data_IF_810703966218
#
_entry.id   IF_810703966218
#
_cell.length_a   1.000
_cell.length_b   1.000
_cell.length_c   1.000
_cell.angle_alpha   90.00
_cell.angle_beta   90.00
_cell.angle_gamma   90.00
#
_symmetry.space_group_name_H-M   'P 1'
#
loop_
_entity.id
_entity.type
_entity.pdbx_description
1 polymer ?
#
# COMPACT_ATOMS: atom_id res chain seq x y z
N UNK A 1 -3.28 -16.47 -0.78
CA UNK A 1 -1.98 -16.63 -1.56
C UNK A 1 -2.43 -16.65 -3.35
N UNK A 2 -1.44 -15.95 -4.02
CA UNK A 2 -1.62 -16.35 -5.08
C UNK A 2 -0.26 -16.71 -6.15
N UNK A 3 -0.52 -17.50 -7.10
CA UNK A 3 0.44 -17.75 -8.07
C UNK A 3 0.87 -16.77 -9.18
N UNK A 4 2.04 -16.27 -9.43
CA UNK A 4 2.21 -15.63 -10.78
C UNK A 4 2.75 -16.79 -11.84
N UNK A 5 2.29 -16.54 -12.48
CA UNK A 5 2.30 -17.41 -13.93
C UNK A 5 3.28 -16.52 -15.13
N UNK A 6 3.97 -16.46 -15.23
CA UNK A 6 5.14 -15.85 -16.43
C UNK A 6 4.67 -16.37 -17.63
N UNK A 7 4.73 -15.54 -18.41
CA UNK A 7 4.78 -15.71 -19.94
C UNK A 7 5.89 -16.18 -20.84
N UNK A 8 6.15 -16.72 -21.48
CA UNK A 8 7.27 -17.54 -22.20
C UNK A 8 8.26 -16.76 -22.61
N UNK A 9 9.11 -15.73 -22.62
CA UNK A 9 10.19 -15.27 -23.68
C UNK A 9 10.77 -16.21 -24.54
N UNK A 10 10.64 -15.13 -25.72
CA UNK A 10 11.15 -15.98 -27.34
C UNK A 10 12.27 -15.68 -27.19
N UNK A 11 13.07 -17.18 -27.10
CA UNK A 11 14.66 -17.74 -26.78
C UNK A 11 14.88 -17.22 -25.48
N UNK A 12 14.36 -17.64 -24.62
CA UNK A 12 14.78 -17.41 -22.99
C UNK A 12 14.23 -18.42 -22.35
N UNK A 13 14.68 -19.20 -21.46
CA UNK A 13 14.20 -20.20 -20.51
C UNK A 13 13.07 -19.73 -19.82
N UNK A 14 12.08 -20.73 -19.58
CA UNK A 14 10.63 -19.77 -19.27
C UNK A 14 11.07 -19.67 -17.57
N UNK A 15 10.61 -18.81 -17.28
CA UNK A 15 10.59 -17.77 -16.08
C UNK A 15 9.80 -18.89 -14.67
N UNK A 16 10.49 -19.38 -14.07
CA UNK A 16 9.58 -19.70 -12.90
C UNK A 16 8.55 -19.31 -12.39
N UNK A 17 7.43 -19.80 -12.01
CA UNK A 17 6.00 -18.99 -11.26
C UNK A 17 6.79 -18.90 -9.75
N UNK A 18 5.94 -17.76 -8.76
CA UNK A 18 5.98 -17.49 -7.64
C UNK A 18 4.93 -17.13 -7.19
N UNK A 19 4.96 -17.66 -6.03
CA UNK A 19 3.73 -17.54 -5.42
C UNK A 19 4.31 -16.32 -4.08
N UNK A 20 2.75 -15.36 -3.77
CA UNK A 20 2.88 -14.22 -3.32
C UNK A 20 1.53 -14.33 -2.35
N UNK A 21 1.84 -13.33 -1.79
CA UNK A 21 0.50 -12.79 -0.44
C UNK A 21 0.21 -11.29 -1.11
N UNK A 22 -0.80 -11.22 -1.62
CA UNK A 22 -1.30 -9.78 -2.21
C UNK A 22 -1.76 -9.19 -0.71
N UNK A 23 -2.24 -9.71 0.03
CA UNK A 23 -2.73 -8.62 1.00
C UNK A 23 -1.48 -8.12 1.85
N UNK A 24 -0.39 -8.61 2.37
CA UNK A 24 0.79 -7.87 2.29
C UNK A 24 1.46 -7.22 1.64
N UNK A 25 1.30 -7.20 -0.17
CA UNK A 25 1.60 -6.50 -1.09
C UNK A 25 0.98 -5.28 -0.96
N UNK A 26 -0.61 -4.94 -0.29
CA UNK A 26 -1.28 -3.78 -0.82
C UNK A 26 -1.70 -2.78 0.59
N UNK A 27 -1.46 -4.20 2.23
CA UNK A 27 -1.85 -3.51 3.02
C UNK A 27 -0.96 -2.02 3.44
N UNK A 28 0.18 -1.73 3.44
CA UNK A 28 0.95 -0.31 3.98
C UNK A 28 1.70 -0.29 2.86
N UNK A 29 1.26 0.22 1.42
CA UNK A 29 2.45 0.95 0.79
C UNK A 29 2.21 2.59 1.11
N UNK A 30 3.06 3.11 2.46
CA UNK A 30 2.79 4.87 2.93
C UNK A 30 2.83 5.23 1.61
N UNK A 31 2.28 6.68 1.76
CA UNK A 31 2.10 7.47 1.04
C UNK A 31 3.15 8.42 -0.35
N UNK A 32 4.56 7.94 -0.05
CA UNK A 32 5.11 7.58 -1.16
C UNK A 32 5.53 6.81 -1.86
N UNK A 33 5.31 5.61 -1.47
CA UNK A 33 5.24 4.25 -2.88
C UNK A 33 4.83 4.50 -3.65
N UNK A 34 6.13 3.79 -4.88
CA UNK A 34 5.82 4.20 -6.11
C UNK A 34 4.95 3.21 -7.00
N UNK A 35 4.24 2.85 -6.70
CA UNK A 35 3.08 2.04 -7.12
C UNK A 35 2.67 1.03 -6.07
N UNK A 36 1.65 0.34 -7.13
CA UNK A 36 1.58 -1.53 -6.75
C UNK A 36 1.77 -2.35 -7.89
N UNK A 37 3.22 -1.97 -8.34
CA UNK A 37 3.51 -2.63 -9.55
C UNK A 37 3.95 -4.73 -8.75
N UNK A 38 3.28 -5.46 -9.16
CA UNK A 38 3.65 -7.03 -8.74
C UNK A 38 4.71 -7.56 -9.73
N UNK A 39 4.97 -6.81 -10.76
CA UNK A 39 6.39 -7.53 -11.40
C UNK A 39 6.60 -6.34 -12.73
N UNK A 40 7.60 -6.40 -13.28
CA UNK A 40 8.12 -6.17 -13.91
C UNK A 40 7.82 -6.80 -15.55
N UNK A 41 7.74 -8.07 -15.25
CA UNK A 41 7.59 -9.18 -16.44
C UNK A 41 6.60 -9.32 -17.14
N UNK A 42 6.32 -9.92 -18.26
CA UNK A 42 5.13 -10.06 -18.66
C UNK A 42 4.30 -11.66 -17.69
N UNK A 43 3.77 -11.27 -17.11
CA UNK A 43 2.44 -12.12 -16.75
C UNK A 43 1.44 -13.06 -17.49
N UNK A 44 1.59 -13.75 -17.35
CA UNK A 44 0.53 -15.09 -18.78
C UNK A 44 -0.73 -14.91 -17.97
N UNK A 45 -0.70 -15.32 -16.65
CA UNK A 45 -1.86 -15.59 -15.61
C UNK A 45 -1.34 -15.59 -14.68
N UNK A 46 -2.60 -15.07 -13.40
CA UNK A 46 -2.92 -15.33 -12.33
C UNK A 46 -3.60 -16.33 -11.26
N UNK A 47 -2.89 -17.03 -10.66
CA UNK A 47 -3.65 -18.42 -10.21
C UNK A 47 -4.18 -17.56 -8.31
N UNK A 48 -5.20 -17.35 -8.23
CA UNK A 48 -5.47 -17.34 -6.87
C UNK A 48 -5.39 -19.11 -6.02
N UNK A 49 -4.76 -18.90 -5.40
CA UNK A 49 -4.49 -20.33 -4.44
C UNK A 49 -5.63 -20.27 -3.40
N UNK A 50 -5.58 -21.25 -2.79
CA UNK A 50 -6.47 -21.21 -1.37
C UNK A 50 -6.30 -19.91 -0.49
N UNK A 51 -7.20 -19.29 0.30
CA UNK A 51 -6.68 -18.39 0.95
C UNK A 51 -6.59 -19.29 2.58
N UNK A 52 -5.56 -18.36 3.45
CA UNK A 52 -5.31 -18.40 4.62
C UNK A 52 -7.12 -18.93 5.22
N UNK A 53 -7.45 -19.15 6.40
CA UNK A 53 -8.86 -19.05 6.75
C UNK A 53 -8.36 -17.67 7.86
N UNK A 54 -9.75 -17.22 7.74
CA UNK A 54 -9.55 -15.56 8.45
C UNK A 54 -9.34 -15.98 10.08
N UNK A 55 -8.47 -15.35 10.21
CA UNK A 55 -8.03 -15.41 12.02
C UNK A 55 -9.04 -13.66 12.65
N UNK A 56 -9.63 -13.84 13.62
CA UNK A 56 -10.25 -12.40 14.19
C UNK A 56 -8.79 -12.17 14.53
N UNK A 57 -8.76 -11.12 14.13
CA UNK A 57 -7.42 -9.87 14.97
C UNK A 57 -8.33 -9.69 16.40
N UNK A 58 -7.25 -10.10 17.30
CA UNK A 58 -7.38 -10.13 18.99
C UNK A 58 -7.20 -8.78 18.80
N UNK A 59 -8.25 -7.50 19.31
CA UNK A 59 -8.58 -6.35 19.75
C UNK A 59 -7.39 -5.85 20.41
N UNK A 60 -6.18 -5.30 20.18
CA UNK A 60 -5.52 -4.97 20.92
C UNK A 60 -6.55 -3.45 21.26
N UNK A 61 -6.67 -3.79 22.88
CA UNK A 61 -7.29 -2.56 23.80
C UNK A 61 -5.99 -1.44 23.31
N UNK A 62 -6.88 -0.07 23.28
CA UNK A 62 -5.43 0.65 22.71
C UNK A 62 -4.90 0.76 24.19
N UNK A 63 -3.88 0.71 25.02
CA UNK A 63 -2.93 0.99 25.80
C UNK A 63 -3.39 2.53 26.02
N UNK A 64 -3.56 2.91 27.12
CA UNK A 64 -3.69 4.36 27.70
C UNK A 64 -2.71 4.56 27.65
N UNK A 65 -1.63 4.98 26.71
CA UNK A 65 0.20 5.57 26.69
C UNK A 65 -0.52 6.97 26.69
N UNK A 66 -0.51 7.55 28.17
CA UNK A 66 -0.44 8.97 28.01
C UNK A 66 -0.71 9.70 27.04
N UNK A 67 -1.55 10.69 26.62
CA UNK A 67 -1.13 11.46 25.56
C UNK A 67 -0.56 12.56 26.43
N UNK A 68 0.66 13.00 26.03
CA UNK A 68 1.25 13.85 26.79
C UNK A 68 0.66 15.23 26.04
N UNK A 69 0.71 16.09 27.43
CA UNK A 69 0.23 17.19 26.92
C UNK A 69 0.96 17.90 25.38
N UNK A 70 0.11 17.84 24.30
CA UNK A 70 0.89 18.56 23.20
C UNK A 70 0.60 20.24 23.80
N UNK A 71 1.72 20.85 24.10
CA UNK A 71 1.34 22.14 24.08
C UNK A 71 1.50 23.25 22.84
N UNK A 72 0.57 23.62 22.65
CA UNK A 72 0.27 24.13 21.56
C UNK A 72 1.00 25.25 21.50
N UNK A 73 2.59 25.52 20.62
CA UNK A 73 3.11 26.38 20.15
C UNK A 73 2.19 27.13 19.01
N UNK A 74 1.82 28.52 19.64
CA UNK A 74 1.53 29.41 19.28
C UNK A 74 2.78 29.81 17.72
N UNK A 75 1.81 29.38 16.48
CA UNK A 75 2.65 29.97 15.30
C UNK A 75 3.15 31.77 15.43
N UNK A 76 4.38 32.29 15.57
CA UNK A 76 4.61 33.42 15.36
C UNK A 76 4.41 33.43 14.01
N UNK A 77 4.09 34.93 13.72
CA UNK A 77 3.27 35.23 12.05
C UNK A 77 4.52 35.21 11.42
N UNK A 78 4.57 34.55 10.49
CA UNK A 78 5.46 35.02 8.95
C UNK A 78 4.30 34.86 7.83
N UNK A 79 3.68 36.24 7.29
CA UNK A 79 3.03 36.17 6.01
C UNK A 79 3.91 35.51 4.96
N UNK A 80 2.82 34.56 4.26
CA UNK A 80 2.95 34.64 3.27
C UNK A 80 1.76 33.92 2.47
N UNK A 81 0.58 34.72 1.92
CA UNK A 81 -0.37 34.41 1.69
C UNK A 81 -0.59 33.66 0.50
N UNK A 82 -0.72 32.38 0.18
CA UNK A 82 -0.94 31.79 -1.28
C UNK A 82 -1.45 31.13 -1.08
N UNK A 83 -3.30 31.61 -0.54
CA UNK A 83 -4.51 30.37 -0.46
C UNK A 83 -4.76 30.50 -2.28
N UNK A 84 -4.82 28.76 -2.25
CA UNK A 84 -4.95 28.56 -3.89
C UNK A 84 -6.81 28.71 -3.29
N UNK A 85 -7.76 29.58 -4.44
CA UNK A 85 -9.26 29.46 -4.25
C UNK A 85 -9.60 28.36 -5.30
N UNK A 86 -10.38 27.55 -4.81
CA UNK A 86 -11.30 26.60 -6.01
C UNK A 86 -12.36 27.26 -6.55
N UNK A 87 -12.33 27.51 -7.50
CA UNK A 87 -13.68 28.17 -8.02
C UNK A 87 -14.40 27.15 -8.80
N UNK A 88 -15.43 27.08 -8.14
CA UNK A 88 -16.57 25.85 -8.63
C UNK A 88 -17.69 27.13 -9.44
N UNK A 89 -17.14 27.43 -10.80
CA UNK A 89 -18.49 27.84 -11.67
C UNK A 89 -19.88 27.55 -11.63
N UNK A 90 -20.68 27.87 -11.48
CA UNK A 90 -22.04 27.74 -11.99
C UNK A 90 -22.30 28.57 -12.58
#
# INVERSE_FOLDING_TARGET
>A
MAEVVFAKEKGKDPKENVIVNLEEFIAIKGIKALGNQLSTDKVREIKALEPLPYEEDVQQEPSEEEIGDEQFIPSSQTENDQQTSLDLGI
#
